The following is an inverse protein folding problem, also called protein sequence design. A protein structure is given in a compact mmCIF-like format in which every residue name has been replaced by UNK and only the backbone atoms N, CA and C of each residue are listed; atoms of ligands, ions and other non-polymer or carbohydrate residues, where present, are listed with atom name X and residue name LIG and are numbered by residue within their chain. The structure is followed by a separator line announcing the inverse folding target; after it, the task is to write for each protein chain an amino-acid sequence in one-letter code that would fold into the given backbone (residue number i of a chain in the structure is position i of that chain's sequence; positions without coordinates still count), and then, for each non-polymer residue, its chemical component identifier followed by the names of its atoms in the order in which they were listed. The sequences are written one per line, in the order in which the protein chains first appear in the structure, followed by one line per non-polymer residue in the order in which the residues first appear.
data_IF_709672521529
#
_entry.id   IF_709672521529
#
_cell.length_a   1.000
_cell.length_b   1.000
_cell.length_c   1.000
_cell.angle_alpha   90.00
_cell.angle_beta   90.00
_cell.angle_gamma   90.00
#
_symmetry.space_group_name_H-M   'P 1'
#
loop_
_entity.id
_entity.type
_entity.pdbx_description
1 polymer ?
#
# COMPACT_ATOMS: atom_id res chain seq x y z
N UNK A 1 46.61 -54.14 -6.46
CA UNK A 1 45.32 -53.69 -6.21
C UNK A 1 45.64 -52.35 -6.88
N UNK A 2 44.63 -52.45 -8.33
CA UNK A 2 43.13 -52.39 -8.46
C UNK A 2 42.70 -51.30 -8.17
N UNK A 3 42.32 -49.95 -8.73
CA UNK A 3 41.89 -49.59 -10.46
C UNK A 3 42.21 -48.37 -10.83
N UNK A 4 42.32 -47.60 -11.67
CA UNK A 4 42.41 -47.74 -12.92
C UNK A 4 41.08 -46.34 -13.59
N UNK A 5 42.05 -45.64 -14.67
CA UNK A 5 42.10 -45.40 -16.19
C UNK A 5 40.53 -44.39 -16.05
N UNK A 6 40.49 -42.83 -16.23
CA UNK A 6 41.67 -42.23 -17.59
C UNK A 6 41.07 -42.76 -19.11
N UNK A 7 39.78 -42.13 -19.50
CA UNK A 7 39.77 -40.83 -20.74
C UNK A 7 40.29 -42.27 -22.51
N UNK A 8 39.49 -42.42 -22.98
CA UNK A 8 39.68 -42.63 -24.58
C UNK A 8 38.25 -42.15 -25.01
N UNK A 9 38.09 -40.98 -25.96
CA UNK A 9 38.65 -41.02 -26.93
C UNK A 9 37.13 -41.51 -28.36
N UNK A 10 37.41 -40.34 -28.64
CA UNK A 10 35.95 -40.88 -29.87
C UNK A 10 36.47 -41.24 -31.51
N UNK A 11 35.60 -42.09 -32.02
CA UNK A 11 35.62 -41.17 -33.64
C UNK A 11 34.86 -42.25 -34.50
N UNK A 12 33.94 -42.48 -35.40
CA UNK A 12 33.37 -42.82 -36.35
C UNK A 12 32.82 -44.39 -36.56
N UNK A 13 31.78 -44.71 -37.02
CA UNK A 13 30.73 -43.96 -38.10
C UNK A 13 30.00 -45.56 -38.89
N UNK A 14 28.85 -45.13 -38.76
CA UNK A 14 28.16 -45.76 -40.36
C UNK A 14 26.90 -45.65 -40.41
N UNK A 15 26.25 -44.70 -41.16
CA UNK A 15 25.48 -44.37 -42.01
C UNK A 15 23.80 -45.15 -42.13
N UNK A 16 22.72 -45.24 -41.56
CA UNK A 16 21.81 -45.57 -42.16
C UNK A 16 20.02 -44.12 -42.66
N UNK A 17 21.05 -43.89 -43.98
CA UNK A 17 20.13 -43.13 -44.18
C UNK A 17 18.58 -43.58 -44.75
N UNK A 18 18.24 -43.74 -43.80
CA UNK A 18 16.65 -43.80 -44.01
C UNK A 18 15.84 -43.10 -44.81
N UNK A 19 15.44 -43.42 -45.78
CA UNK A 19 14.76 -42.23 -46.87
C UNK A 19 12.85 -42.46 -46.09
N UNK A 20 12.54 -41.78 -45.47
CA UNK A 20 11.33 -41.13 -44.83
C UNK A 20 10.61 -40.92 -46.03
N UNK A 21 9.04 -41.89 -46.44
CA UNK A 21 8.06 -41.22 -47.26
C UNK A 21 7.43 -39.54 -46.95
N UNK A 22 7.45 -38.50 -47.95
CA UNK A 22 7.05 -37.43 -47.52
C UNK A 22 5.88 -37.89 -47.95
N UNK A 23 5.71 -37.44 -45.84
CA UNK A 23 4.07 -37.61 -45.59
C UNK A 23 3.69 -35.59 -46.07
N UNK A 24 2.99 -36.06 -47.31
CA UNK A 24 1.92 -34.65 -47.23
C UNK A 24 1.77 -34.10 -46.27
N UNK A 25 1.97 -33.00 -45.55
CA UNK A 25 1.42 -32.27 -44.49
C UNK A 25 -0.02 -31.36 -45.04
N UNK A 26 -0.99 -32.24 -44.48
CA UNK A 26 -2.15 -31.58 -44.36
C UNK A 26 -2.06 -30.37 -43.66
N UNK A 27 -1.59 -29.19 -44.27
CA UNK A 27 -1.68 -27.69 -43.85
C UNK A 27 -3.40 -27.66 -42.89
N UNK A 28 -3.29 -28.29 -41.96
CA UNK A 28 -5.01 -27.95 -41.16
C UNK A 28 -4.74 -26.19 -40.84
N UNK A 29 -4.97 -25.39 -41.64
CA UNK A 29 -5.53 -24.12 -41.31
C UNK A 29 -6.19 -24.08 -39.74
N UNK A 30 -5.32 -24.03 -39.02
CA UNK A 30 -5.81 -23.57 -37.35
C UNK A 30 -6.65 -21.94 -38.13
N UNK A 31 -7.72 -22.07 -37.82
CA UNK A 31 -8.80 -20.80 -37.73
C UNK A 31 -8.28 -20.57 -36.11
N UNK A 32 -7.08 -19.19 -36.12
CA UNK A 32 -6.94 -18.32 -35.08
C UNK A 32 -8.11 -17.68 -35.26
N UNK A 33 -8.35 -18.52 -33.94
CA UNK A 33 -10.22 -17.68 -33.32
C UNK A 33 -9.43 -16.41 -33.06
N UNK A 34 -10.16 -15.52 -33.75
CA UNK A 34 -9.59 -13.96 -33.25
C UNK A 34 -9.96 -14.00 -31.69
N UNK A 35 -9.01 -13.47 -30.97
CA UNK A 35 -8.71 -13.31 -29.38
C UNK A 35 -9.26 -11.89 -29.39
N UNK A 36 -10.16 -12.01 -28.82
CA UNK A 36 -11.63 -10.92 -28.81
C UNK A 36 -10.31 -9.89 -28.47
N UNK A 37 -9.99 -8.61 -28.76
CA UNK A 37 -8.90 -7.87 -27.97
C UNK A 37 -9.98 -7.47 -27.02
N UNK A 38 -9.93 -7.99 -25.66
CA UNK A 38 -10.17 -7.59 -24.45
C UNK A 38 -10.10 -6.15 -24.37
N UNK A 39 -10.85 -5.29 -24.49
CA UNK A 39 -11.23 -3.87 -24.20
C UNK A 39 -10.20 -3.54 -23.53
N UNK A 40 -9.18 -3.88 -23.30
CA UNK A 40 -8.13 -2.70 -22.80
C UNK A 40 -9.07 -1.72 -22.06
N UNK A 41 -9.29 -1.38 -21.09
CA UNK A 41 -10.12 0.03 -20.75
C UNK A 41 -8.66 1.01 -20.88
N UNK A 42 -8.26 1.49 -21.96
CA UNK A 42 -7.37 2.36 -22.17
C UNK A 42 -7.07 3.02 -21.51
N UNK A 43 -8.31 3.42 -20.07
CA UNK A 43 -8.28 3.94 -19.09
C UNK A 43 -7.03 4.24 -18.00
N UNK A 44 -6.38 2.98 -17.96
CA UNK A 44 -5.45 2.52 -17.04
C UNK A 44 -5.36 2.52 -15.90
N UNK A 45 -6.35 2.73 -15.06
CA UNK A 45 -7.11 2.50 -14.19
C UNK A 45 -6.93 1.39 -13.25
N UNK A 46 -7.34 0.75 -13.83
CA UNK A 46 -7.43 -1.09 -13.20
C UNK A 46 -7.45 -1.86 -14.53
N UNK A 47 -6.07 -1.56 -14.84
CA UNK A 47 -5.33 -3.32 -15.73
C UNK A 47 -4.93 -4.46 -14.83
N UNK A 48 -4.97 -5.42 -15.10
CA UNK A 48 -5.06 -6.21 -14.43
C UNK A 48 -3.15 -6.33 -13.98
N UNK A 49 -2.42 -5.38 -14.84
CA UNK A 49 -1.40 -5.31 -14.64
C UNK A 49 -0.69 -4.56 -13.93
N UNK A 50 -1.74 -3.29 -13.33
CA UNK A 50 -1.08 -2.46 -12.42
C UNK A 50 -1.64 -2.55 -11.42
N UNK A 51 -0.81 -2.29 -10.13
CA UNK A 51 -0.98 -2.53 -8.67
C UNK A 51 -2.06 -1.52 -8.73
N UNK A 52 -3.23 -2.11 -7.72
CA UNK A 52 -4.30 -1.57 -7.00
C UNK A 52 -3.84 -0.21 -6.08
N UNK A 53 -4.41 0.79 -6.25
CA UNK A 53 -4.01 1.71 -5.22
C UNK A 53 -4.97 1.78 -4.12
N UNK A 54 -4.77 1.07 -3.27
CA UNK A 54 -5.54 0.91 -1.79
C UNK A 54 -5.60 2.24 -0.77
N UNK A 55 -5.08 2.27 -0.72
CA UNK A 55 -4.58 4.11 0.10
C UNK A 55 -4.32 5.17 -0.81
N UNK A 56 -4.62 6.34 -0.46
CA UNK A 56 -3.59 7.66 -0.29
C UNK A 56 -2.79 7.09 0.08
N UNK A 57 -2.33 8.06 1.11
CA UNK A 57 -0.75 7.95 1.34
C UNK A 57 -0.51 7.03 2.99
N UNK A 58 -1.47 7.65 3.55
CA UNK A 58 -1.89 6.88 4.85
C UNK A 58 -3.18 6.44 5.15
N UNK A 59 -4.15 7.45 4.89
CA UNK A 59 -5.69 7.15 5.01
C UNK A 59 -6.30 6.28 3.77
N UNK A 60 -6.97 4.80 4.06
CA UNK A 60 -7.15 3.44 3.16
C UNK A 60 -8.33 4.61 2.14
N UNK A 61 -8.30 4.54 1.21
CA UNK A 61 -9.71 4.71 0.21
C UNK A 61 -10.82 3.64 0.05
N UNK A 62 -11.76 3.61 -0.54
CA UNK A 62 -12.75 3.10 -0.44
C UNK A 62 -12.59 1.18 -1.24
N UNK A 63 -11.71 1.72 -1.45
CA UNK A 63 -11.22 0.63 -2.64
C UNK A 63 -10.95 -0.66 -1.85
N UNK A 64 -11.11 -2.09 -2.51
CA UNK A 64 -10.34 -3.15 -1.96
C UNK A 64 -9.15 -3.67 -3.02
N UNK A 65 -8.48 -4.18 -2.48
CA UNK A 65 -7.19 -4.84 -3.15
C UNK A 65 -8.26 -6.06 -4.17
N UNK A 66 -7.64 -6.48 -4.98
CA UNK A 66 -8.30 -7.62 -5.85
C UNK A 66 -8.64 -9.27 -5.09
N UNK A 67 -9.89 -9.66 -5.39
CA UNK A 67 -9.89 -11.16 -5.17
C UNK A 67 -9.10 -12.11 -5.15
N UNK A 68 -8.91 -12.82 -4.13
CA UNK A 68 -7.93 -13.62 -4.23
C UNK A 68 -6.22 -13.19 -4.37
N UNK A 69 -6.23 -11.94 -4.18
CA UNK A 69 -5.10 -11.10 -3.94
C UNK A 69 -4.50 -11.00 -2.48
N UNK A 70 -3.06 -10.58 -2.50
CA UNK A 70 -2.83 -10.50 -0.93
C UNK A 70 -1.19 -9.06 -0.92
N UNK A 71 -1.47 -8.28 -0.68
CA UNK A 71 -0.82 -6.78 -0.67
C UNK A 71 0.29 -7.28 0.45
N UNK A 72 1.05 -7.00 0.24
CA UNK A 72 2.29 -6.66 0.94
C UNK A 72 2.63 -5.07 1.29
N UNK A 73 3.09 -4.64 2.31
CA UNK A 73 3.43 -2.78 2.47
C UNK A 73 4.50 -3.15 3.28
N UNK A 74 5.68 -1.84 2.71
CA UNK A 74 6.55 -1.33 3.62
C UNK A 74 6.15 -0.10 3.32
N UNK A 75 6.30 0.43 4.75
CA UNK A 75 6.59 1.97 4.94
C UNK A 75 7.89 2.72 5.55
N UNK A 76 8.01 3.67 5.45
CA UNK A 76 8.89 4.49 6.44
C UNK A 76 9.08 5.91 6.20
N UNK A 77 9.35 6.20 7.38
CA UNK A 77 9.32 7.93 7.65
C UNK A 77 10.26 8.32 8.43
N UNK A 78 10.95 8.97 7.71
CA UNK A 78 11.99 10.13 8.86
C UNK A 78 11.31 10.38 10.48
N UNK A 79 12.22 10.49 11.02
CA UNK A 79 11.98 11.41 12.04
C UNK A 79 12.49 12.70 12.35
N UNK A 80 13.51 13.01 12.17
CA UNK A 80 14.21 14.36 11.98
C UNK A 80 13.46 14.91 10.34
N UNK A 81 13.34 16.40 10.52
CA UNK A 81 12.84 17.46 9.26
C UNK A 81 14.25 17.14 8.15
N UNK A 82 13.60 17.21 7.35
CA UNK A 82 14.06 17.03 6.08
C UNK A 82 15.24 18.40 5.60
N UNK A 83 15.39 19.44 6.24
CA UNK A 83 16.57 20.15 6.39
C UNK A 83 17.83 19.96 7.18
N UNK A 84 17.80 18.96 8.29
CA UNK A 84 18.52 19.14 9.24
C UNK A 84 19.42 18.30 8.39
N UNK A 85 21.08 18.13 8.63
CA UNK A 85 21.91 17.92 8.00
C UNK A 85 21.77 16.57 6.80
N UNK A 86 21.13 17.41 5.75
CA UNK A 86 20.47 16.43 4.41
C UNK A 86 21.48 15.72 3.66
N UNK A 87 22.92 15.88 3.70
CA UNK A 87 23.90 15.51 3.14
C UNK A 87 24.44 14.38 4.25
N UNK A 88 24.62 14.24 5.47
CA UNK A 88 25.04 13.69 6.42
C UNK A 88 24.18 12.24 7.19
N UNK A 89 22.97 12.44 6.44
CA UNK A 89 22.15 11.55 7.17
C UNK A 89 20.85 10.49 5.61
N UNK A 90 21.75 11.35 4.45
CA UNK A 90 20.82 11.13 2.95
C UNK A 90 19.46 11.58 3.11
N UNK A 91 19.14 12.90 3.52
CA UNK A 91 17.65 13.50 3.64
C UNK A 91 17.04 12.88 4.97
N UNK A 92 17.43 12.50 5.75
CA UNK A 92 16.94 11.89 6.89
C UNK A 92 17.00 10.54 6.57
N UNK A 93 16.74 9.88 5.28
CA UNK A 93 16.35 8.43 4.91
C UNK A 93 17.69 7.85 6.19
N UNK A 94 18.67 8.48 6.97
CA UNK A 94 19.96 7.15 7.97
C UNK A 94 19.64 8.06 8.59
N UNK A 95 18.75 8.87 9.48
CA UNK A 95 18.56 9.70 10.54
C UNK A 95 18.22 8.24 11.18
N UNK A 96 18.79 8.46 12.95
CA UNK A 96 18.38 7.29 13.55
C UNK A 96 16.72 7.37 13.99
N UNK A 97 16.39 6.51 14.33
CA UNK A 97 14.84 6.79 15.12
C UNK A 97 13.74 6.32 13.81
N UNK A 98 14.17 5.57 13.07
CA UNK A 98 13.16 5.44 11.53
C UNK A 98 11.96 4.70 11.90
N UNK A 99 10.94 5.28 11.68
CA UNK A 99 9.46 4.98 11.79
C UNK A 99 9.12 3.75 10.22
N UNK A 100 9.01 2.66 11.13
CA UNK A 100 8.55 1.66 9.85
C UNK A 100 7.52 1.08 10.22
N UNK A 101 6.89 0.82 9.12
CA UNK A 101 5.38 0.10 8.77
C UNK A 101 5.59 -0.84 8.43
N UNK A 102 4.83 -2.18 8.65
CA UNK A 102 5.12 -3.26 7.48
C UNK A 102 3.37 -3.83 7.95
N UNK A 103 3.20 -4.05 6.33
CA UNK A 103 1.34 -4.07 6.49
C UNK A 103 1.30 -5.28 5.54
N UNK A 104 0.12 -6.35 5.55
CA UNK A 104 -0.41 -7.47 4.74
C UNK A 104 -1.88 -7.51 4.69
N UNK A 105 -2.12 -7.46 3.45
CA UNK A 105 -4.09 -7.01 3.31
C UNK A 105 -4.37 -8.43 2.19
N UNK A 106 -5.23 -8.87 2.62
CA UNK A 106 -5.79 -10.00 1.70
C UNK A 106 -7.12 -9.61 1.28
N UNK A 107 -7.85 -9.82 0.26
CA UNK A 107 -9.43 -9.71 -0.21
C UNK A 107 -9.93 -11.52 -0.72
N UNK A 108 -10.59 -12.12 0.21
CA UNK A 108 -11.16 -13.16 -0.14
C UNK A 108 -12.27 -13.15 -1.41
N UNK A 109 -12.88 -11.42 -0.80
CA UNK A 109 -13.87 -11.12 -2.04
C UNK A 109 -13.64 -9.92 -2.48
N UNK A 110 -14.13 -9.70 -3.66
CA UNK A 110 -14.29 -8.21 -4.39
C UNK A 110 -14.95 -7.18 -3.90
N UNK A 111 -15.47 -6.99 -2.73
CA UNK A 111 -15.80 -6.20 -1.15
C UNK A 111 -15.26 -6.39 -0.37
N UNK A 112 -14.68 -7.35 0.31
CA UNK A 112 -14.08 -7.59 1.50
C UNK A 112 -12.99 -7.83 1.86
N UNK A 113 -12.07 -7.28 2.75
CA UNK A 113 -10.59 -7.14 2.80
C UNK A 113 -10.32 -7.38 4.35
N UNK A 114 -9.08 -8.00 4.36
CA UNK A 114 -8.68 -8.12 5.58
C UNK A 114 -7.50 -7.72 5.98
N UNK A 115 -6.99 -6.92 6.84
CA UNK A 115 -5.52 -6.23 7.02
C UNK A 115 -4.90 -6.43 8.14
N UNK A 116 -3.56 -6.82 8.16
CA UNK A 116 -2.89 -6.57 9.54
C UNK A 116 -1.42 -5.56 9.21
N UNK A 117 -1.19 -4.73 10.51
CA UNK A 117 -0.22 -3.82 10.34
C UNK A 117 0.81 -3.84 11.72
N UNK A 118 1.83 -3.42 11.63
CA UNK A 118 2.78 -3.40 12.14
C UNK A 118 3.33 -1.90 12.19
N UNK A 119 3.51 -0.93 13.16
CA UNK A 119 4.30 0.16 13.34
C UNK A 119 5.42 0.19 14.40
N UNK A 120 6.56 0.06 14.07
CA UNK A 120 7.35 0.13 15.26
C UNK A 120 7.35 1.46 16.69
N UNK A 121 7.42 1.33 17.81
CA UNK A 121 7.66 2.32 18.78
C UNK A 121 9.49 2.60 18.54
N UNK A 122 9.95 3.66 18.03
CA UNK A 122 11.45 3.97 18.57
C UNK A 122 11.36 5.64 19.28
N UNK A 123 10.49 6.05 19.61
CA UNK A 123 10.36 7.23 19.95
C UNK A 123 9.07 7.36 21.00
N UNK A 124 8.29 6.43 20.69
CA UNK A 124 7.19 6.02 21.70
C UNK A 124 7.86 4.52 22.73
N UNK A 125 7.04 4.17 23.51
CA UNK A 125 7.31 3.09 24.51
C UNK A 125 6.84 1.76 23.60
N UNK A 126 6.11 1.93 22.40
CA UNK A 126 5.47 0.99 22.23
C UNK A 126 5.46 0.86 20.79
N UNK A 127 5.26 -0.65 20.50
CA UNK A 127 4.75 -1.20 19.00
C UNK A 127 3.40 -1.15 18.54
N UNK A 128 3.05 -0.44 17.59
CA UNK A 128 1.49 -0.84 17.09
C UNK A 128 1.44 -1.38 16.27
N UNK A 129 0.21 -2.46 16.74
CA UNK A 129 -0.19 -3.62 15.48
C UNK A 129 -1.52 -3.06 15.34
N UNK A 130 -2.29 -3.41 14.30
CA UNK A 130 -3.59 -3.03 13.83
C UNK A 130 -4.28 -4.49 12.93
N UNK A 131 -5.55 -4.71 13.52
CA UNK A 131 -5.98 -5.88 13.10
C UNK A 131 -6.88 -5.17 12.34
N UNK A 132 -7.77 -5.14 11.02
CA UNK A 132 -8.75 -4.50 10.44
C UNK A 132 -9.66 -5.39 9.34
N UNK A 133 -10.77 -5.07 9.65
CA UNK A 133 -11.36 -5.31 7.90
C UNK A 133 -12.32 -4.57 7.58
N UNK A 134 -12.39 -4.46 6.09
CA UNK A 134 -12.67 -3.49 5.15
C UNK A 134 -13.56 -4.20 4.25
N UNK A 135 -14.76 -3.26 4.11
CA UNK A 135 -15.97 -3.94 3.74
C UNK A 135 -16.70 -2.68 2.72
N UNK A 136 -16.26 -3.04 1.37
CA UNK A 136 -16.85 -1.88 0.26
C UNK A 136 -17.85 -2.01 -0.09
N UNK A 137 -19.01 -0.59 0.55
CA UNK A 137 -20.99 -1.10 0.32
C UNK A 137 -21.12 -0.90 -1.01
N UNK A 138 -20.66 0.63 -1.79
CA UNK A 138 -20.84 0.63 -3.02
C UNK A 138 -19.79 0.60 -3.98
N UNK A 139 -20.00 0.42 -5.35
CA UNK A 139 -19.11 0.57 -6.28
C UNK A 139 -19.50 1.44 -6.93
N UNK A 140 -18.34 2.25 -7.45
CA UNK A 140 -18.67 3.74 -8.39
C UNK A 140 -19.36 3.13 -9.66
N UNK A 141 -18.81 1.86 -10.47
CA UNK A 141 -19.47 1.86 -11.87
C UNK A 141 -20.83 0.82 -11.45
N UNK A 142 -21.33 0.58 -10.62
CA UNK A 142 -22.92 0.66 -10.56
C UNK A 142 -23.67 1.73 -9.86
N UNK A 143 -23.28 2.45 -8.80
CA UNK A 143 -23.76 3.07 -7.83
C UNK A 143 -23.13 5.10 -8.38
N UNK A 144 -22.48 5.08 -9.03
CA UNK A 144 -21.25 6.31 -9.12
C UNK A 144 -20.55 6.67 -8.12
N UNK A 145 -20.44 6.07 -6.36
CA UNK A 145 -19.72 6.38 -6.00
C UNK A 145 -19.20 5.13 -5.27
N UNK A 146 -18.14 5.05 -5.02
CA UNK A 146 -17.55 4.14 -4.04
C UNK A 146 -17.73 4.40 -2.64
N UNK A 147 -18.08 3.54 -1.80
CA UNK A 147 -18.28 3.67 -0.35
C UNK A 147 -17.73 2.46 0.31
N UNK A 148 -16.96 2.63 1.74
CA UNK A 148 -16.51 1.46 1.98
C UNK A 148 -16.57 1.85 3.78
N UNK A 149 -16.62 0.87 4.66
CA UNK A 149 -16.63 0.79 6.24
C UNK A 149 -15.29 0.34 6.26
N UNK A 150 -14.34 0.55 7.22
CA UNK A 150 -13.57 -0.19 7.68
C UNK A 150 -13.85 -0.42 9.56
N UNK A 151 -13.11 -1.83 10.32
CA UNK A 151 -13.40 -1.48 11.53
C UNK A 151 -11.85 -2.24 11.92
N UNK A 152 -12.01 -2.09 13.05
CA UNK A 152 -10.66 -3.21 13.43
C UNK A 152 -10.20 -2.76 15.01
N UNK A 153 -8.79 -3.32 15.46
CA UNK A 153 -8.55 -3.03 16.32
C UNK A 153 -6.88 -2.65 16.44
N UNK A 154 -6.37 -1.70 17.78
CA UNK A 154 -5.18 -1.26 17.45
C UNK A 154 -4.50 -2.16 18.71
N UNK A 155 -3.58 -2.76 19.11
CA UNK A 155 -2.90 -3.22 20.38
C UNK A 155 -1.28 -2.46 20.65
N UNK A 156 -0.96 -1.70 21.80
CA UNK A 156 -0.22 -1.38 21.77
C UNK A 156 0.72 -2.08 22.88
N UNK A 157 1.84 -2.39 22.38
CA UNK A 157 3.16 -3.57 23.02
C UNK A 157 3.75 -2.37 23.48
N UNK A 158 4.01 -2.58 25.13
CA UNK A 158 4.53 -1.33 25.80
C UNK A 158 5.88 -2.41 26.69
N UNK A 159 6.47 -2.01 26.89
CA UNK A 159 7.69 -2.27 27.61
C UNK A 159 7.61 -2.01 29.53
N UNK A 160 7.39 -2.60 30.12
CA UNK A 160 7.78 -2.38 32.21
C UNK A 160 6.30 -1.43 32.36
N UNK A 161 5.10 -1.82 31.41
CA UNK A 161 3.93 -0.85 31.35
C UNK A 161 2.93 -1.98 31.08
N UNK A 162 1.66 -1.80 31.55
CA UNK A 162 0.75 -2.66 31.15
C UNK A 162 0.14 -2.01 29.26
N UNK A 163 -0.07 -3.10 28.29
CA UNK A 163 -0.42 -2.96 27.15
C UNK A 163 -1.75 -1.64 27.46
N UNK A 164 -1.71 -1.25 26.23
CA UNK A 164 -3.21 -0.79 25.91
C UNK A 164 -4.02 -1.18 24.23
N UNK A 165 -4.98 -0.84 24.13
CA UNK A 165 -5.68 -1.10 23.12
C UNK A 165 -7.21 -0.24 22.85
N UNK A 166 -7.53 0.09 21.62
CA UNK A 166 -7.91 0.65 20.61
C UNK A 166 -9.14 0.13 19.83
N UNK A 167 -9.96 0.90 19.21
CA UNK A 167 -11.02 0.49 18.42
C UNK A 167 -10.33 1.61 16.94
N UNK A 168 -10.91 0.79 15.91
CA UNK A 168 -10.66 1.65 14.36
C UNK A 168 -12.05 1.86 14.23
N UNK A 169 -12.54 2.82 13.50
CA UNK A 169 -13.64 2.84 12.74
C UNK A 169 -13.61 3.81 11.35
N UNK A 170 -13.40 3.52 10.26
CA UNK A 170 -13.69 4.22 9.40
C UNK A 170 -14.73 4.09 8.36
N UNK A 171 -15.45 5.41 7.77
CA UNK A 171 -16.38 5.44 6.62
C UNK A 171 -15.78 5.88 5.63
N UNK A 172 -15.64 5.59 4.64
CA UNK A 172 -14.86 6.29 3.46
C UNK A 172 -15.53 6.37 2.00
N UNK A 173 -15.71 7.64 1.49
CA UNK A 173 -16.44 7.76 0.42
C UNK A 173 -15.40 8.08 -0.85
N UNK A 174 -15.73 7.79 -2.12
CA UNK A 174 -14.64 8.53 -3.14
C UNK A 174 -15.28 7.83 -4.68
N UNK A 175 -14.64 8.35 -5.10
CA UNK A 175 -14.58 8.23 -7.10
C UNK A 175 -13.67 8.67 -7.78
N UNK A 176 -13.56 8.26 -9.11
CA UNK A 176 -12.89 8.72 -10.54
C UNK A 176 -13.83 9.96 -10.54
N UNK A 177 -13.64 11.12 -11.10
CA UNK A 177 -14.24 12.63 -11.64
C UNK A 177 -13.84 12.28 -13.37
N UNK A 178 -12.51 11.78 -13.28
CA UNK A 178 -12.26 11.60 -15.07
C UNK A 178 -11.05 10.55 -14.98
N UNK A 179 -10.47 9.99 -15.93
CA UNK A 179 -9.54 8.98 -16.21
C UNK A 179 -8.07 9.87 -15.90
N UNK A 180 -8.14 10.91 -15.29
CA UNK A 180 -6.99 11.81 -14.43
C UNK A 180 -6.86 11.75 -12.90
N UNK A 181 -8.45 12.11 -12.18
CA UNK A 181 -8.58 12.39 -11.03
C UNK A 181 -9.67 11.80 -10.33
N UNK A 182 -9.01 11.71 -9.33
CA UNK A 182 -9.91 10.66 -8.16
C UNK A 182 -9.79 11.26 -6.79
N UNK A 183 -11.33 11.56 -6.23
CA UNK A 183 -11.10 12.20 -4.62
C UNK A 183 -11.72 11.20 -3.86
N UNK A 184 -11.20 11.78 -2.36
CA UNK A 184 -11.68 10.73 -1.37
C UNK A 184 -12.06 11.25 -0.13
N UNK A 185 -13.04 11.09 0.55
CA UNK A 185 -12.91 11.55 1.91
C UNK A 185 -13.93 10.70 2.75
N UNK A 186 -13.75 10.62 4.24
CA UNK A 186 -14.46 10.09 5.32
C UNK A 186 -14.58 10.84 6.41
N UNK A 187 -15.06 9.68 7.27
CA UNK A 187 -14.96 10.01 8.21
C UNK A 187 -13.95 8.88 9.40
N UNK A 188 -12.51 9.32 9.96
CA UNK A 188 -12.21 8.32 10.87
C UNK A 188 -12.31 8.76 12.41
N UNK A 189 -12.26 7.23 12.84
CA UNK A 189 -12.57 7.47 14.40
C UNK A 189 -11.44 6.20 15.20
N UNK A 190 -10.78 6.67 16.30
CA UNK A 190 -10.03 5.93 16.92
C UNK A 190 -10.43 5.86 18.69
N UNK A 191 -10.65 5.03 19.35
CA UNK A 191 -10.84 5.04 20.85
C UNK A 191 -9.87 5.79 21.43
N UNK A 192 -8.55 4.96 20.68
CA UNK A 192 -7.43 5.32 21.64
C UNK A 192 -5.91 6.01 20.87
N UNK A 193 -6.58 7.04 20.27
CA UNK A 193 -5.61 7.38 19.23
C UNK A 193 -3.81 7.85 19.99
N UNK A 194 -2.88 7.32 19.23
CA UNK A 194 -1.32 8.19 19.86
C UNK A 194 -1.15 9.59 19.10
N UNK A 195 -0.32 9.89 19.96
CA UNK A 195 0.24 11.02 19.55
C UNK A 195 1.39 11.06 20.58
N UNK A 196 2.51 11.91 19.71
CA UNK A 196 3.74 12.38 20.85
C UNK A 196 3.49 13.03 21.61
N UNK A 197 2.24 14.14 21.98
CA UNK A 197 1.94 14.78 22.68
C UNK A 197 0.57 13.92 23.69
N UNK A 198 0.37 12.68 23.49
CA UNK A 198 -0.73 12.08 24.28
C UNK A 198 -0.11 10.82 25.29
N UNK A 199 -0.94 10.71 26.43
CA UNK A 199 0.11 9.94 27.06
C UNK A 199 -0.96 8.90 27.35
N UNK A 200 -0.67 7.72 27.94
CA UNK A 200 -1.34 6.37 27.77
C UNK A 200 -2.44 6.64 29.28
N UNK A 201 -2.29 7.59 30.35
CA UNK A 201 -3.10 7.97 31.04
C UNK A 201 -4.47 8.18 30.73
N UNK A 202 -4.39 8.76 29.13
CA UNK A 202 -5.62 10.02 28.24
C UNK A 202 -6.24 9.43 27.45
N UNK A 203 -7.15 8.91 27.99
CA UNK A 203 -7.66 7.54 27.29
C UNK A 203 -8.99 8.34 26.14
N UNK A 204 -8.85 9.22 25.84
CA UNK A 204 -9.92 10.10 24.41
C UNK A 204 -9.64 9.57 23.45
N UNK A 205 -10.83 9.19 23.11
CA UNK A 205 -10.89 8.78 21.60
C UNK A 205 -10.40 10.47 20.53
N UNK A 206 -10.21 10.13 19.53
CA UNK A 206 -10.12 10.86 17.86
C UNK A 206 -10.82 10.81 17.10
N UNK A 207 -11.50 11.91 16.49
CA UNK A 207 -12.28 11.77 15.25
C UNK A 207 -11.58 12.82 14.00
N UNK A 208 -11.39 12.44 13.07
CA UNK A 208 -10.86 13.00 11.99
C UNK A 208 -11.72 12.98 11.11
N UNK A 209 -11.74 14.11 10.18
CA UNK A 209 -11.73 13.90 8.58
C UNK A 209 -10.89 13.69 7.50
N UNK A 210 -11.20 13.15 6.69
CA UNK A 210 -9.22 12.72 5.06
C UNK A 210 -10.25 13.52 4.17
N UNK A 211 -9.15 13.91 3.60
CA UNK A 211 -9.75 14.42 2.33
C UNK A 211 -8.62 13.71 1.63
N UNK A 212 -8.75 13.56 0.30
CA UNK A 212 -7.77 12.43 -0.50
C UNK A 212 -7.60 12.99 -1.70
N UNK A 213 -6.60 13.55 -2.67
CA UNK A 213 -6.59 14.00 -4.13
C UNK A 213 -5.62 13.19 -5.03
N UNK A 214 -5.87 12.36 -5.91
CA UNK A 214 -4.67 11.29 -6.49
C UNK A 214 -5.09 12.05 -7.96
N UNK A 215 -4.25 12.35 -8.54
CA UNK A 215 -3.94 12.60 -10.04
C UNK A 215 -3.03 11.93 -10.92
N UNK A 216 -3.14 11.38 -12.48
CA UNK A 216 -2.56 10.35 -12.80
C UNK A 216 -2.16 11.29 -14.07
N UNK A 217 -0.77 11.23 -14.08
CA UNK A 217 -0.24 11.43 -15.11
C UNK A 217 -0.41 10.73 -16.48
N UNK A 218 0.08 9.82 -16.28
CA UNK A 218 -0.03 8.20 -17.15
C UNK A 218 -0.07 6.97 -16.21
N UNK A 219 -0.32 5.63 -17.64
CA UNK A 219 -0.22 4.69 -16.33
C UNK A 219 0.67 4.35 -15.43
N UNK A 220 1.88 5.33 -15.19
CA UNK A 220 2.88 4.89 -14.34
C UNK A 220 3.12 5.70 -13.44
N UNK A 221 2.79 7.35 -13.48
CA UNK A 221 3.35 8.12 -12.44
C UNK A 221 2.00 9.11 -11.83
N UNK A 222 1.69 8.85 -11.03
CA UNK A 222 0.63 9.19 -9.91
C UNK A 222 0.96 10.24 -8.59
N UNK A 223 0.47 11.49 -8.81
CA UNK A 223 0.52 12.51 -7.75
C UNK A 223 -0.67 12.23 -6.87
N UNK A 224 -0.18 12.47 -5.63
CA UNK A 224 -1.06 12.14 -4.30
C UNK A 224 -1.18 13.07 -3.29
N UNK A 225 -2.14 13.39 -3.12
CA UNK A 225 -2.34 14.70 -2.03
C UNK A 225 -3.49 14.21 -1.00
N UNK A 226 -2.92 14.21 0.52
CA UNK A 226 -4.11 13.61 1.56
C UNK A 226 -3.93 14.57 2.73
N UNK A 227 -4.90 15.54 3.43
CA UNK A 227 -5.23 15.59 4.29
C UNK A 227 -6.24 15.12 5.59
N UNK A 228 -5.61 14.78 6.99
CA UNK A 228 -6.55 14.75 7.58
C UNK A 228 -6.78 15.67 9.15
N UNK A 229 -8.27 16.08 9.23
CA UNK A 229 -8.38 17.56 9.81
C UNK A 229 -9.33 16.72 11.16
N UNK A 230 -8.64 16.57 12.50
CA UNK A 230 -9.28 16.52 13.96
C UNK A 230 -10.18 17.63 14.22
N UNK A 231 -11.14 16.81 14.24
CA UNK A 231 -12.78 17.28 14.34
C UNK A 231 -13.35 17.23 15.88
N UNK A 232 -13.06 16.33 16.58
CA UNK A 232 -13.47 15.70 18.08
C UNK A 232 -12.69 15.13 18.91
N UNK A 233 -12.98 15.18 20.02
CA UNK A 233 -11.35 14.30 20.85
C UNK A 233 -10.11 14.64 20.72
N UNK A 234 -9.17 14.08 21.45
CA UNK A 234 -8.03 14.42 21.58
C UNK A 234 -7.78 14.71 19.88
N UNK A 235 -7.04 16.21 20.27
CA UNK A 235 -6.64 16.90 18.65
C UNK A 235 -4.57 17.57 18.65
N UNK A 236 -4.24 16.96 18.05
CA UNK A 236 -2.98 17.69 18.25
C UNK A 236 -2.90 19.34 17.64
N UNK A 237 -2.05 20.11 17.87
CA UNK A 237 -2.02 21.41 16.95
C UNK A 237 -2.70 21.20 15.53
N UNK A 238 -1.90 20.50 14.25
CA UNK A 238 -1.89 21.02 13.43
C UNK A 238 -2.65 19.49 12.43
N UNK A 239 -3.53 19.36 11.50
CA UNK A 239 -3.86 18.38 10.46
C UNK A 239 -2.55 18.20 9.68
N UNK A 240 -2.96 16.32 9.41
CA UNK A 240 -1.65 15.87 9.07
C UNK A 240 -1.96 16.15 7.68
N UNK A 241 -0.81 16.45 6.58
CA UNK A 241 -0.93 16.33 5.39
C UNK A 241 0.35 16.37 4.99
N UNK A 242 -0.31 15.57 4.03
CA UNK A 242 1.07 14.54 3.52
C UNK A 242 0.64 14.59 1.78
N UNK A 243 2.23 14.58 1.00
CA UNK A 243 1.64 14.62 -0.41
C UNK A 243 3.09 13.58 -0.58
N UNK A 244 3.19 12.94 -2.39
CA UNK A 244 3.70 11.70 -2.69
C UNK A 244 3.83 11.74 -4.38
N UNK A 245 4.57 11.14 -4.86
CA UNK A 245 4.57 10.50 -5.88
C UNK A 245 4.94 9.44 -6.09
N UNK A 246 3.89 8.52 -6.89
CA UNK A 246 3.91 7.14 -6.96
C UNK A 246 4.11 6.64 -8.29
N UNK A 247 5.32 5.63 -8.13
CA UNK A 247 5.47 5.07 -9.52
C UNK A 247 5.53 3.66 -9.79
N UNK A 248 4.30 3.47 -10.18
CA UNK A 248 3.44 2.21 -10.33
C UNK A 248 3.95 1.20 -11.56
N UNK A 249 4.63 0.11 -11.16
CA UNK A 249 5.30 -1.11 -12.05
C UNK A 249 4.61 -2.30 -12.00
N UNK A 250 4.79 -3.21 -12.09
CA UNK A 250 3.84 -4.59 -12.40
C UNK A 250 3.52 -5.05 -11.05
N UNK A 251 2.63 -4.77 -10.69
CA UNK A 251 1.94 -5.17 -9.31
C UNK A 251 2.66 -4.41 -8.35
N UNK A 252 3.60 -3.94 -8.34
CA UNK A 252 4.17 -3.10 -7.63
C UNK A 252 3.77 -1.37 -7.36
N UNK A 253 4.00 -0.71 -6.24
CA UNK A 253 3.80 0.81 -6.50
C UNK A 253 5.10 1.05 -5.61
N UNK A 254 5.88 1.87 -5.92
CA UNK A 254 6.93 2.84 -5.31
C UNK A 254 6.42 4.17 -4.99
N UNK A 255 6.20 4.79 -3.48
CA UNK A 255 6.11 6.18 -3.41
C UNK A 255 6.64 6.44 -2.58
N UNK A 256 7.09 7.86 -2.86
CA UNK A 256 8.60 9.15 -2.47
C UNK A 256 7.12 9.98 -1.57
N UNK A 257 7.12 10.12 -0.27
CA UNK A 257 6.32 10.88 0.59
C UNK A 257 7.09 11.51 1.01
N UNK A 258 6.29 13.16 1.06
CA UNK A 258 6.07 14.66 2.06
C UNK A 258 4.92 14.30 3.23
N UNK A 259 5.51 14.70 4.33
CA UNK A 259 4.46 14.98 5.23
C UNK A 259 4.79 15.53 6.31
N UNK A 260 3.87 16.20 7.22
CA UNK A 260 4.48 16.93 8.27
C UNK A 260 3.95 15.59 9.30
N UNK A 261 3.47 14.77 9.17
CA UNK A 261 3.57 13.37 10.39
C UNK A 261 4.14 12.32 10.22
N UNK A 262 5.06 11.65 10.93
CA UNK A 262 5.75 10.37 11.28
C UNK A 262 4.67 9.42 11.20
N UNK A 263 3.12 9.21 11.91
CA UNK A 263 2.67 8.54 11.93
C UNK A 263 1.81 8.19 10.32
N UNK A 264 1.51 6.61 10.77
CA UNK A 264 1.35 6.21 9.18
C UNK A 264 -0.05 5.04 9.40
N UNK A 265 -0.30 4.80 11.19
CA UNK A 265 -1.10 3.99 11.66
C UNK A 265 -2.21 4.97 11.50
N UNK A 266 -3.25 3.92 11.35
CA UNK A 266 -5.60 4.67 11.70
C UNK A 266 -5.29 4.97 12.98
N UNK A 267 -4.54 4.89 14.44
CA UNK A 267 -4.97 5.40 15.53
C UNK A 267 -3.87 7.03 15.56
N UNK A 268 -2.47 7.24 15.01
CA UNK A 268 -2.02 8.13 14.70
C UNK A 268 -2.13 9.19 13.81
N UNK A 269 -2.79 9.32 12.70
CA UNK A 269 -3.44 9.87 11.41
C UNK A 269 -5.01 10.52 11.99
N UNK A 270 -5.61 10.08 13.00
CA UNK A 270 -6.28 10.41 13.27
C UNK A 270 -6.33 11.31 14.46
N UNK A 271 -5.41 11.89 15.42
CA UNK A 271 -4.47 12.58 15.87
C UNK A 271 -4.41 13.81 15.61
N UNK A 272 -3.96 13.85 14.14
CA UNK A 272 -3.40 15.45 13.83
C UNK A 272 -1.98 15.32 13.37
N UNK A 273 -0.69 16.07 13.82
CA UNK A 273 0.09 16.24 13.99
C UNK A 273 0.54 17.21 14.99
N UNK A 274 1.46 16.87 15.41
CA UNK A 274 2.26 17.74 16.06
C UNK A 274 3.19 19.24 15.84
N UNK A 275 3.58 18.56 14.60
CA UNK A 275 4.59 19.20 13.61
C UNK A 275 3.58 20.34 12.31
N UNK A 276 3.95 21.62 12.66
CA UNK A 276 3.42 22.35 11.29
C UNK A 276 4.77 21.58 9.76
N UNK A 277 3.96 22.14 8.92
CA UNK A 277 4.25 21.85 7.67
C UNK A 277 5.72 22.15 7.18
N UNK A 278 6.13 23.14 7.76
CA UNK A 278 7.90 24.13 7.45
C UNK A 278 8.86 23.07 8.08
N UNK A 279 8.18 22.20 9.15
CA UNK A 279 8.51 20.46 9.91
C UNK A 279 8.20 19.75 9.16
N UNK A 280 8.06 19.50 7.91
CA UNK A 280 8.28 18.02 7.05
C UNK A 280 9.54 16.73 6.94
N UNK A 281 8.95 15.84 7.53
CA UNK A 281 9.57 14.75 6.82
C UNK A 281 8.99 14.00 5.92
N UNK A 282 10.23 13.00 5.54
CA UNK A 282 10.22 12.39 4.36
C UNK A 282 10.15 11.32 4.45
N UNK A 283 10.11 10.27 3.43
CA UNK A 283 9.59 8.49 3.64
C UNK A 283 9.48 8.10 2.25
N UNK A 284 9.34 7.08 2.20
CA UNK A 284 8.32 6.12 0.85
C UNK A 284 7.51 4.67 1.54
N UNK A 285 6.91 4.96 0.78
CA UNK A 285 5.79 3.49 0.68
C UNK A 285 5.95 2.23 -0.44
N UNK A 286 6.38 1.26 0.27
CA UNK A 286 6.37 -0.19 -1.19
C UNK A 286 5.48 -0.83 -1.46
N UNK A 287 4.19 -0.75 -2.10
CA UNK A 287 3.32 -1.78 -1.98
C UNK A 287 3.76 -3.51 -3.19
N UNK A 288 2.98 -4.05 -2.55
CA UNK A 288 3.28 -5.30 -4.29
C UNK A 288 2.01 -6.42 -3.46
N UNK A 289 1.42 -6.46 -4.58
CA UNK A 289 0.07 -7.48 -5.20
C UNK A 289 0.81 -8.73 -5.42
N UNK A 290 0.29 -9.85 -4.77
CA UNK A 290 0.70 -11.01 -5.10
C UNK A 290 -1.08 -11.65 -5.67
N UNK A 291 -0.86 -12.48 -6.66
CA UNK A 291 -2.04 -13.16 -6.76
C UNK A 291 -2.27 -14.34 -6.34
N UNK A 292 -3.21 -15.21 -5.78
CA UNK A 292 -2.95 -16.65 -5.18
C UNK A 292 -4.22 -17.56 -6.04
#
# INVERSE_FOLDING_TARGET
MKNLILLTAAVAMLAFAATLPAQEAVEEVEEIEVVQDVSQDETGWESDNWATIERGINVMTPRTIRKNSLLFLVEHRTRKQFDQNSFHDLAGFDAGGLKVGLGLRYAPADNLELGFYRLNGQSERFDTYEFDLKYRMLRQDVHGIDLAARAGLSWFAQDMIDDASGFIGQLLAGGKLNKHLRIGTGLLLHTESSSELKNSAEKEYSVAVPFQLEVRFNGRFVWEFEAVTPVAGFTAPHPVISTGLKILTWRHTFTLVVSNSQYMSADGIVAGSHRALDDAVVGFCITREFGL
#
